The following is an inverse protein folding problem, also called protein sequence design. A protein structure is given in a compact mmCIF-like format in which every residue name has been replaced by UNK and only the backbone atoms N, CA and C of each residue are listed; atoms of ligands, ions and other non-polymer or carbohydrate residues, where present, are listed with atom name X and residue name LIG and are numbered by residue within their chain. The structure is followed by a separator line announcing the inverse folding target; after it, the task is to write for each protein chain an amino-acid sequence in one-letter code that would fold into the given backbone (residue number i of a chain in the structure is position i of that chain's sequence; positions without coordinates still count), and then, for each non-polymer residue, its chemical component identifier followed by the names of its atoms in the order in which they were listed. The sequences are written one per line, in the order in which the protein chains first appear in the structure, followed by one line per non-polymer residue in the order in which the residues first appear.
data_IF_445927764501
#
_entry.id   IF_445927764501
#
_cell.length_a   1.000
_cell.length_b   1.000
_cell.length_c   1.000
_cell.angle_alpha   90.00
_cell.angle_beta   90.00
_cell.angle_gamma   90.00
#
_symmetry.space_group_name_H-M   'P 1'
#
loop_
_entity.id
_entity.type
_entity.pdbx_description
1 polymer ?
#
# COMPACT_ATOMS: atom_id res chain seq x y z
N UNK A 1 37.53 -16.32 66.88
CA UNK A 1 36.44 -15.31 66.92
C UNK A 1 35.77 -16.05 65.21
N UNK A 2 34.94 -17.43 65.76
CA UNK A 2 34.78 -17.86 64.44
C UNK A 2 34.10 -17.50 62.92
N UNK A 3 34.23 -17.42 62.19
CA UNK A 3 33.26 -17.53 60.89
C UNK A 3 32.95 -18.62 60.07
N UNK A 4 31.38 -19.08 60.36
CA UNK A 4 31.19 -20.31 59.91
C UNK A 4 31.52 -20.31 58.12
N UNK A 5 31.11 -21.24 57.52
CA UNK A 5 31.26 -21.34 55.87
C UNK A 5 29.94 -21.40 55.67
N UNK A 6 29.18 -21.07 55.20
CA UNK A 6 28.38 -21.05 54.00
C UNK A 6 27.46 -22.39 53.10
N UNK A 7 27.12 -23.16 53.32
CA UNK A 7 26.30 -23.86 52.83
C UNK A 7 25.98 -23.94 51.52
N UNK A 8 26.59 -24.38 50.55
CA UNK A 8 26.33 -24.29 48.95
C UNK A 8 25.23 -25.52 49.04
N UNK A 9 23.93 -24.86 48.48
CA UNK A 9 22.52 -25.87 47.78
C UNK A 9 22.86 -26.41 46.82
N UNK A 10 23.48 -27.41 46.28
CA UNK A 10 23.17 -28.25 45.07
C UNK A 10 22.33 -27.85 44.59
N UNK A 11 22.10 -27.40 43.10
CA UNK A 11 21.18 -26.99 42.23
C UNK A 11 20.95 -28.59 41.87
N UNK A 12 19.73 -29.19 41.69
CA UNK A 12 18.86 -30.13 40.60
C UNK A 12 19.32 -29.72 39.49
N UNK A 13 19.71 -30.99 38.56
CA UNK A 13 19.70 -31.12 37.26
C UNK A 13 18.59 -30.65 36.41
N UNK A 14 18.53 -29.81 35.26
CA UNK A 14 17.22 -29.75 34.62
C UNK A 14 16.76 -31.10 34.31
N UNK A 15 15.49 -30.89 34.23
CA UNK A 15 14.60 -32.16 33.75
C UNK A 15 14.73 -32.46 32.04
N UNK A 16 14.69 -33.74 31.59
CA UNK A 16 14.48 -33.88 30.58
C UNK A 16 13.65 -33.18 29.26
N UNK A 17 13.67 -32.50 27.93
CA UNK A 17 12.59 -32.10 27.23
C UNK A 17 11.55 -33.19 27.10
N UNK A 18 10.38 -32.78 27.08
CA UNK A 18 9.03 -34.14 26.91
C UNK A 18 9.45 -34.51 25.33
N UNK A 19 9.24 -35.67 25.72
CA UNK A 19 9.40 -36.55 24.64
C UNK A 19 7.87 -35.91 23.58
N UNK A 20 8.61 -36.05 21.79
CA UNK A 20 8.15 -36.02 20.59
C UNK A 20 6.23 -35.63 20.63
N UNK A 21 6.73 -34.56 19.66
CA UNK A 21 4.95 -34.04 19.11
C UNK A 21 4.76 -35.28 18.03
N UNK A 22 3.54 -35.56 18.31
CA UNK A 22 2.60 -36.42 17.54
C UNK A 22 2.84 -36.53 15.54
N UNK A 23 3.57 -37.47 15.46
CA UNK A 23 3.84 -37.03 14.06
C UNK A 23 2.45 -36.60 13.12
N UNK A 24 2.54 -36.17 11.85
CA UNK A 24 1.69 -35.68 11.28
C UNK A 24 0.89 -37.04 9.98
N UNK A 25 0.70 -38.12 10.63
CA UNK A 25 0.10 -38.98 10.14
C UNK A 25 -1.57 -39.39 10.86
N UNK A 26 -2.33 -38.62 10.23
CA UNK A 26 -4.01 -38.67 10.72
C UNK A 26 -4.68 -37.97 10.39
N UNK A 27 -5.07 -36.95 9.42
CA UNK A 27 -5.70 -35.97 8.69
C UNK A 27 -6.46 -36.97 7.24
N UNK A 28 -7.43 -37.48 8.40
CA UNK A 28 -8.43 -38.35 7.39
C UNK A 28 -8.71 -37.11 6.07
N UNK A 29 -8.66 -37.36 5.11
CA UNK A 29 -9.40 -36.57 3.59
C UNK A 29 -11.44 -36.07 4.05
N UNK A 30 -11.54 -35.01 4.45
CA UNK A 30 -12.91 -34.82 4.03
C UNK A 30 -13.07 -34.43 2.90
N UNK A 31 -13.96 -34.39 2.15
CA UNK A 31 -14.71 -34.17 1.09
C UNK A 31 -14.64 -32.89 1.05
N UNK A 32 -14.12 -31.38 0.04
CA UNK A 32 -14.29 -30.44 -0.13
C UNK A 32 -15.89 -30.22 -0.02
N UNK A 33 -16.19 -29.32 0.97
CA UNK A 33 -17.87 -28.72 0.54
C UNK A 33 -17.73 -28.20 -0.85
N UNK A 34 -18.99 -29.12 -1.54
CA UNK A 34 -19.20 -28.12 -2.76
C UNK A 34 -19.79 -26.64 -2.58
N UNK A 35 -18.74 -25.86 -3.07
CA UNK A 35 -18.65 -24.43 -2.31
C UNK A 35 -19.47 -24.06 -4.02
N UNK A 36 -20.42 -23.67 -4.09
CA UNK A 36 -20.97 -23.16 -5.46
C UNK A 36 -20.41 -22.34 -6.12
N UNK A 37 -19.97 -22.28 -6.87
CA UNK A 37 -18.87 -20.94 -7.65
C UNK A 37 -20.17 -20.19 -8.48
N UNK A 38 -20.71 -19.02 -8.08
CA UNK A 38 -21.73 -18.16 -7.74
C UNK A 38 -21.10 -17.72 -8.91
N UNK A 39 -21.67 -18.18 -10.35
CA UNK A 39 -21.29 -17.27 -11.55
C UNK A 39 -21.96 -15.67 -11.41
N UNK A 40 -21.31 -14.80 -11.22
CA UNK A 40 -22.08 -13.38 -11.05
C UNK A 40 -22.66 -13.59 -12.54
N UNK A 41 -23.32 -13.30 -12.96
CA UNK A 41 -24.29 -13.04 -13.65
C UNK A 41 -24.59 -11.76 -14.03
N UNK A 42 -24.00 -10.92 -14.59
CA UNK A 42 -24.36 -9.32 -14.79
C UNK A 42 -25.43 -8.98 -14.70
N UNK A 43 -25.89 -8.05 -13.22
CA UNK A 43 -27.24 -7.53 -12.87
C UNK A 43 -27.26 -6.51 -13.58
N UNK A 44 -28.44 -6.35 -14.25
CA UNK A 44 -29.21 -5.10 -15.12
C UNK A 44 -28.71 -3.90 -14.48
N UNK A 45 -28.70 -3.96 -13.00
CA UNK A 45 -27.90 -2.84 -12.62
C UNK A 45 -26.60 -2.25 -13.17
N UNK A 46 -26.15 -2.97 -14.05
CA UNK A 46 -24.65 -3.04 -14.21
C UNK A 46 -24.48 -2.31 -15.75
N UNK A 47 -25.25 -2.66 -16.03
CA UNK A 47 -26.32 -2.59 -17.74
C UNK A 47 -26.18 -0.68 -18.09
N UNK A 48 -26.91 0.17 -17.13
CA UNK A 48 -26.91 1.45 -16.99
C UNK A 48 -25.45 2.45 -16.92
N UNK A 49 -24.88 2.07 -16.43
CA UNK A 49 -23.62 2.68 -16.08
C UNK A 49 -23.20 3.21 -17.49
N UNK A 50 -22.59 4.27 -17.52
CA UNK A 50 -21.94 5.25 -18.71
C UNK A 50 -20.39 4.42 -19.08
N UNK A 51 -20.41 4.15 -20.00
CA UNK A 51 -19.43 3.19 -20.84
C UNK A 51 -18.62 4.29 -20.84
N UNK A 52 -17.25 4.75 -20.06
CA UNK A 52 -16.31 5.81 -20.47
C UNK A 52 -15.45 4.82 -20.40
N UNK A 53 -14.25 5.48 -21.21
CA UNK A 53 -13.02 4.39 -22.01
C UNK A 53 -11.60 4.98 -21.60
N UNK A 54 -11.64 4.95 -20.40
CA UNK A 54 -10.17 5.47 -19.37
C UNK A 54 -9.86 4.66 -18.26
N UNK A 55 -8.75 4.91 -17.45
CA UNK A 55 -8.40 4.46 -16.56
C UNK A 55 -9.52 4.68 -14.92
N UNK A 56 -11.06 5.90 -15.41
CA UNK A 56 -12.14 6.37 -14.34
C UNK A 56 -12.53 5.02 -14.27
N UNK A 57 -12.77 4.30 -15.49
CA UNK A 57 -13.87 3.04 -15.69
C UNK A 57 -13.82 2.58 -14.18
N UNK A 58 -12.33 1.56 -13.75
CA UNK A 58 -12.24 0.80 -12.98
C UNK A 58 -12.92 1.48 -11.16
N UNK A 59 -13.35 2.86 -11.48
CA UNK A 59 -13.82 2.57 -10.10
C UNK A 59 -15.30 3.11 -10.33
N UNK A 60 -15.60 3.39 -11.10
CA UNK A 60 -17.35 3.02 -11.11
C UNK A 60 -17.52 1.51 -10.72
N UNK A 61 -17.20 0.64 -11.26
CA UNK A 61 -17.45 -0.67 -10.80
C UNK A 61 -17.14 -0.90 -9.52
N UNK A 62 -16.15 -0.55 -8.82
CA UNK A 62 -15.84 -0.63 -7.28
C UNK A 62 -16.44 0.19 -6.44
N UNK A 63 -16.94 1.26 -7.12
CA UNK A 63 -18.17 2.22 -6.11
C UNK A 63 -19.56 1.76 -6.40
N UNK A 64 -19.73 1.33 -7.57
CA UNK A 64 -21.13 0.36 -8.09
C UNK A 64 -21.01 -0.63 -6.71
N UNK A 65 -20.08 -2.00 -6.31
CA UNK A 65 -20.22 -2.70 -5.59
C UNK A 65 -19.87 -2.32 -3.93
N UNK A 66 -19.25 -1.21 -3.61
CA UNK A 66 -19.93 -0.47 -2.64
C UNK A 66 -20.76 -0.24 -1.84
N UNK A 67 -21.93 0.21 -2.50
CA UNK A 67 -23.44 0.98 -2.92
C UNK A 67 -23.92 -0.36 -2.53
N UNK A 68 -23.67 -1.67 -3.48
CA UNK A 68 -24.31 -2.89 -2.67
C UNK A 68 -23.77 -3.45 -1.56
N UNK A 69 -23.06 -3.42 -0.43
CA UNK A 69 -22.75 -3.18 0.59
C UNK A 69 -22.13 -4.86 0.55
N UNK A 70 -21.41 -4.67 -0.86
CA UNK A 70 -20.23 -6.21 -1.15
C UNK A 70 -18.36 -6.36 -0.23
N UNK A 71 -18.43 -7.22 -0.25
CA UNK A 71 -16.77 -7.28 0.40
C UNK A 71 -16.10 -7.43 -0.98
N UNK A 72 -15.30 -6.12 -0.80
CA UNK A 72 -14.32 -5.86 -1.62
C UNK A 72 -12.78 -6.43 -1.67
N UNK A 73 -12.12 -6.80 -2.40
CA UNK A 73 -11.10 -7.02 -2.46
C UNK A 73 -10.02 -5.84 -3.39
N UNK A 74 -9.76 -4.89 -2.53
CA UNK A 74 -9.36 -3.66 -2.82
C UNK A 74 -7.86 -3.88 -3.61
N UNK A 75 -7.52 -4.31 -5.36
CA UNK A 75 -6.15 -4.03 -5.53
C UNK A 75 -6.02 -2.72 -6.48
N UNK A 76 -6.87 -1.93 -6.85
CA UNK A 76 -6.89 -0.60 -7.52
C UNK A 76 -6.48 0.42 -6.66
N UNK A 77 -5.21 1.04 -6.12
CA UNK A 77 -4.46 1.92 -5.30
C UNK A 77 -5.81 2.98 -5.25
N UNK A 78 -5.99 3.54 -6.92
CA UNK A 78 -6.26 4.96 -7.84
C UNK A 78 -7.56 5.44 -7.00
N UNK A 79 -8.63 4.15 -7.08
CA UNK A 79 -9.53 4.32 -6.34
C UNK A 79 -9.66 4.95 -5.28
N UNK A 80 -9.21 5.13 -3.94
CA UNK A 80 -9.10 5.48 -3.23
C UNK A 80 -8.37 6.86 -3.44
N UNK A 81 -7.09 7.03 -3.90
CA UNK A 81 -6.23 8.25 -4.41
C UNK A 81 -7.56 9.35 -4.68
N UNK A 82 -8.32 8.88 -6.03
CA UNK A 82 -9.00 9.87 -6.59
C UNK A 82 -10.28 10.08 -6.08
N UNK A 83 -10.57 9.32 -5.28
CA UNK A 83 -12.01 9.14 -4.52
C UNK A 83 -12.47 8.95 -3.32
N UNK A 84 -11.35 8.99 -2.31
CA UNK A 84 -11.41 8.19 -1.21
C UNK A 84 -12.24 8.85 -0.34
N UNK A 85 -12.53 9.93 -0.03
CA UNK A 85 -13.74 10.41 0.80
C UNK A 85 -15.08 9.49 0.45
N UNK A 86 -15.79 9.65 -0.54
CA UNK A 86 -16.80 9.16 -1.33
C UNK A 86 -16.95 7.97 -1.06
N UNK A 87 -15.74 7.08 -1.97
CA UNK A 87 -15.75 5.88 -1.37
C UNK A 87 -15.51 5.05 -0.31
N UNK A 88 -14.88 5.96 0.82
CA UNK A 88 -15.41 5.33 2.42
C UNK A 88 -16.74 6.09 2.72
N UNK A 89 -16.67 7.05 2.66
CA UNK A 89 -18.25 7.30 3.12
C UNK A 89 -19.31 6.44 2.66
N UNK A 90 -19.36 6.00 1.05
CA UNK A 90 -20.01 5.12 0.98
C UNK A 90 -20.17 3.40 1.00
N UNK A 91 -18.77 3.06 1.29
CA UNK A 91 -18.75 2.11 1.97
C UNK A 91 -19.50 1.95 3.45
N UNK A 92 -19.15 2.99 4.05
CA UNK A 92 -20.13 2.87 5.72
C UNK A 92 -21.13 3.08 5.71
N UNK A 93 -21.63 3.67 4.85
CA UNK A 93 -23.34 3.97 4.63
C UNK A 93 -24.29 2.64 4.32
N UNK A 94 -23.36 2.14 3.07
CA UNK A 94 -23.47 0.62 2.76
C UNK A 94 -22.89 -0.39 3.61
N UNK A 95 -22.35 -0.42 4.55
CA UNK A 95 -22.18 -2.13 5.50
C UNK A 95 -20.94 -2.42 4.45
N UNK A 96 -20.64 -2.17 3.54
CA UNK A 96 -19.49 -2.61 2.26
C UNK A 96 -18.34 -2.89 3.22
N UNK A 97 -17.45 -3.94 3.29
CA UNK A 97 -15.77 -4.60 3.76
C UNK A 97 -15.42 -4.24 2.17
N UNK A 98 -14.02 -3.40 2.93
CA UNK A 98 -12.94 -2.95 1.99
C UNK A 98 -11.98 -3.95 2.64
N UNK A 99 -11.32 -4.74 1.82
CA UNK A 99 -10.46 -5.81 2.68
C UNK A 99 -9.24 -4.98 1.36
N UNK A 100 -8.03 -4.90 1.40
CA UNK A 100 -6.53 -4.60 0.91
C UNK A 100 -5.86 -5.70 -0.29
N UNK A 101 -5.55 -5.60 -1.00
CA UNK A 101 -4.67 -6.27 -1.82
C UNK A 101 -3.16 -5.88 -1.48
N UNK A 102 -2.97 -4.57 -1.70
CA UNK A 102 -1.76 -4.30 -1.90
C UNK A 102 -0.85 -4.38 -0.45
N UNK A 103 0.30 -5.01 -0.88
CA UNK A 103 0.80 -5.94 -0.03
C UNK A 103 1.14 -4.92 1.28
N UNK A 104 1.49 -3.77 1.24
CA UNK A 104 1.44 -3.08 2.37
C UNK A 104 0.78 -2.56 3.32
N UNK A 105 -0.87 -2.23 2.65
CA UNK A 105 -2.17 -1.70 3.88
C UNK A 105 -2.59 -3.31 3.70
N UNK A 106 -2.08 -4.67 2.95
CA UNK A 106 -2.67 -5.94 3.49
C UNK A 106 -1.80 -6.25 5.06
N UNK A 107 -0.54 -5.77 5.25
CA UNK A 107 0.10 -5.76 6.17
C UNK A 107 -0.22 -5.25 7.13
N UNK A 108 -0.49 -3.54 7.50
CA UNK A 108 -1.34 -3.31 8.22
C UNK A 108 -2.57 -3.64 8.97
N UNK A 109 -3.15 -3.99 8.21
CA UNK A 109 -4.38 -5.16 8.12
C UNK A 109 -4.51 -6.09 9.30
N UNK A 110 -3.29 -7.02 8.99
CA UNK A 110 -2.77 -7.80 9.40
C UNK A 110 -2.18 -7.43 10.92
N UNK A 111 -1.99 -6.46 11.20
CA UNK A 111 -0.88 -5.86 12.72
C UNK A 111 -1.79 -5.01 13.33
N UNK A 112 -3.04 -4.69 12.61
CA UNK A 112 -4.30 -3.94 13.48
C UNK A 112 -5.55 -4.80 14.10
N UNK A 113 -5.93 -4.60 15.30
CA UNK A 113 -6.16 -5.26 15.83
C UNK A 113 -7.94 -5.12 15.23
N UNK A 114 -8.72 -6.94 15.38
CA UNK A 114 -10.10 -6.59 14.88
C UNK A 114 -10.84 -5.47 14.46
N UNK A 115 -11.19 -5.12 16.05
CA UNK A 115 -11.86 -3.89 16.14
C UNK A 115 -11.50 -2.50 15.69
N UNK A 116 -10.40 -2.69 14.79
CA UNK A 116 -9.90 -1.14 14.36
C UNK A 116 -11.06 0.11 13.57
N UNK A 117 -11.84 -0.50 13.50
CA UNK A 117 -12.64 0.88 12.86
C UNK A 117 -13.36 1.48 13.96
N UNK A 118 -13.16 1.11 15.20
CA UNK A 118 -13.41 2.43 16.02
C UNK A 118 -12.25 3.55 16.20
N UNK A 119 -11.36 3.68 15.11
CA UNK A 119 -10.45 4.62 14.89
C UNK A 119 -9.10 4.13 15.87
N UNK A 120 -7.81 4.55 15.08
CA UNK A 120 -6.42 4.25 15.09
C UNK A 120 -6.25 4.76 16.72
N UNK A 121 -6.70 5.87 17.26
CA UNK A 121 -6.25 6.42 18.66
C UNK A 121 -7.07 5.44 19.63
N UNK A 122 -8.38 4.90 19.15
CA UNK A 122 -9.46 4.35 20.44
C UNK A 122 -8.54 3.10 20.66
N UNK A 123 -7.81 2.77 19.86
CA UNK A 123 -7.34 0.89 19.70
C UNK A 123 -5.56 1.21 20.09
N UNK A 124 -5.26 2.29 20.51
CA UNK A 124 -3.67 2.48 21.15
C UNK A 124 -3.10 2.62 19.48
N UNK A 125 -3.43 2.91 18.62
CA UNK A 125 -2.08 2.82 17.64
C UNK A 125 -1.89 4.19 17.69
N UNK A 126 -0.51 4.36 17.80
CA UNK A 126 0.62 5.75 17.44
C UNK A 126 0.91 5.89 15.97
N UNK A 127 1.02 5.19 15.33
CA UNK A 127 1.59 5.41 14.17
C UNK A 127 1.36 3.95 12.87
N UNK A 128 1.28 4.19 11.51
CA UNK A 128 1.23 3.55 10.57
C UNK A 128 2.86 3.58 9.81
N UNK A 129 3.49 2.35 10.08
CA UNK A 129 5.29 2.78 9.05
C UNK A 129 4.86 1.57 7.60
N UNK A 130 4.57 2.62 7.14
CA UNK A 130 4.14 1.68 5.18
C UNK A 130 6.00 1.75 5.21
N UNK A 131 6.28 0.81 5.00
CA UNK A 131 7.60 0.08 4.35
C UNK A 131 8.04 0.44 2.71
N UNK A 132 9.27 0.59 2.09
CA UNK A 132 9.46 1.10 1.14
C UNK A 132 10.82 -0.05 0.38
N UNK A 133 10.72 -0.11 -0.37
CA UNK A 133 12.48 -0.30 -0.89
C UNK A 133 13.26 0.17 -1.24
N UNK A 134 12.93 1.43 -1.28
CA UNK A 134 13.67 2.71 -2.00
C UNK A 134 13.31 2.32 -3.13
N UNK A 135 13.00 1.85 -4.11
CA UNK A 135 13.38 1.56 -5.54
C UNK A 135 14.83 1.27 -6.11
N UNK A 136 14.96 0.95 -7.42
CA UNK A 136 16.31 0.66 -8.00
C UNK A 136 17.49 2.06 -7.73
N UNK A 137 17.22 3.07 -7.36
CA UNK A 137 17.67 4.64 -7.00
C UNK A 137 18.01 4.80 -5.99
N UNK A 138 17.60 4.10 -4.89
CA UNK A 138 18.02 4.31 -3.40
C UNK A 138 19.17 4.95 -3.14
N UNK A 139 20.42 4.75 -4.12
CA UNK A 139 21.76 4.77 -3.72
C UNK A 139 22.45 5.88 -4.81
N UNK A 140 21.39 6.56 -5.52
CA UNK A 140 22.20 7.34 -6.73
C UNK A 140 22.04 8.68 -6.07
N UNK A 141 22.88 9.21 -6.52
CA UNK A 141 23.16 10.87 -6.47
C UNK A 141 22.12 11.40 -7.30
N UNK A 142 21.86 13.02 -6.79
CA UNK A 142 20.76 13.37 -7.45
C UNK A 142 21.00 14.06 -8.77
N UNK A 143 22.65 13.83 -9.47
CA UNK A 143 23.29 14.13 -10.46
C UNK A 143 22.86 12.98 -11.54
N UNK A 144 22.93 11.91 -11.41
CA UNK A 144 23.06 10.43 -11.63
C UNK A 144 21.18 10.69 -12.02
N UNK A 145 20.21 10.88 -11.11
CA UNK A 145 19.07 10.71 -11.41
C UNK A 145 18.62 11.56 -12.53
N UNK A 146 19.17 12.74 -13.33
CA UNK A 146 19.12 13.25 -14.63
C UNK A 146 19.59 12.13 -15.95
N UNK A 147 20.05 11.22 -16.00
CA UNK A 147 20.42 10.59 -16.69
C UNK A 147 19.73 8.61 -16.90
N UNK A 148 18.48 9.14 -16.18
CA UNK A 148 17.84 7.57 -15.70
C UNK A 148 16.90 7.49 -16.92
N UNK A 149 17.21 6.46 -17.46
CA UNK A 149 16.24 5.94 -18.69
C UNK A 149 15.09 5.02 -18.13
N UNK A 150 14.07 5.05 -19.23
CA UNK A 150 13.09 4.30 -19.07
C UNK A 150 13.56 2.49 -18.67
N UNK A 151 14.33 1.83 -18.99
CA UNK A 151 14.89 0.84 -18.91
C UNK A 151 15.43 0.49 -17.16
N UNK A 152 16.05 1.42 -17.14
CA UNK A 152 16.58 1.59 -15.72
C UNK A 152 15.83 1.71 -14.84
N UNK A 153 14.53 2.46 -14.82
CA UNK A 153 13.23 2.76 -13.99
C UNK A 153 12.66 1.86 -14.23
N UNK A 154 12.08 0.77 -15.26
CA UNK A 154 11.97 -0.79 -14.80
C UNK A 154 12.40 -1.50 -14.38
N UNK A 155 13.79 -1.78 -13.84
CA UNK A 155 14.30 -2.61 -12.90
C UNK A 155 14.78 -2.91 -11.98
N UNK A 156 13.13 -3.14 -11.40
CA UNK A 156 13.03 -3.30 -9.95
C UNK A 156 13.73 -4.23 -9.15
N UNK A 157 14.64 -4.29 -8.06
CA UNK A 157 15.13 -5.02 -7.64
C UNK A 157 14.77 -6.36 -6.83
N UNK A 158 13.16 -6.36 -6.25
CA UNK A 158 12.42 -7.14 -5.79
C UNK A 158 11.54 -7.80 -6.66
N UNK A 159 10.78 -7.01 -6.88
CA UNK A 159 9.39 -7.05 -7.89
C UNK A 159 9.33 -7.25 -9.25
N UNK A 160 8.80 -7.82 -9.99
CA UNK A 160 8.02 -8.36 -11.65
C UNK A 160 7.16 -7.83 -11.65
N UNK A 161 6.91 -6.11 -12.13
CA UNK A 161 5.89 -5.24 -12.01
C UNK A 161 5.68 -4.55 -13.10
N UNK A 162 4.51 -4.50 -13.80
CA UNK A 162 4.26 -3.35 -14.83
C UNK A 162 4.77 -2.14 -14.88
N UNK A 163 5.24 -1.71 -16.11
CA UNK A 163 5.87 -0.89 -16.42
C UNK A 163 5.64 0.91 -15.71
N UNK A 164 4.50 1.04 -15.54
CA UNK A 164 4.08 2.52 -14.72
C UNK A 164 4.44 2.27 -13.39
N UNK A 165 3.69 1.33 -12.53
CA UNK A 165 3.87 0.89 -11.10
C UNK A 165 5.60 0.86 -10.62
N UNK A 166 6.46 0.18 -11.79
CA UNK A 166 7.91 0.15 -11.81
C UNK A 166 8.66 1.43 -11.92
N UNK A 167 8.04 2.51 -12.59
CA UNK A 167 8.90 3.98 -12.64
C UNK A 167 8.05 4.89 -11.21
N UNK A 168 6.85 4.53 -11.04
CA UNK A 168 5.94 4.96 -9.53
C UNK A 168 7.10 4.77 -8.65
N UNK A 169 7.84 3.17 -8.71
CA UNK A 169 8.37 2.84 -7.66
C UNK A 169 9.87 3.31 -7.34
N UNK A 170 10.05 3.48 -8.93
CA UNK A 170 11.68 4.37 -9.31
C UNK A 170 11.43 5.87 -8.86
N UNK A 171 10.68 6.76 -8.81
CA UNK A 171 10.10 8.20 -8.15
C UNK A 171 9.97 8.46 -6.59
N UNK A 172 9.67 6.94 -5.83
CA UNK A 172 8.39 6.94 -4.46
C UNK A 172 7.48 7.68 -4.61
N UNK A 173 6.85 7.66 -5.97
CA UNK A 173 5.14 7.99 -6.18
C UNK A 173 4.35 6.89 -5.93
N UNK A 174 5.14 5.23 -6.16
CA UNK A 174 4.04 4.27 -5.30
C UNK A 174 4.01 4.40 -4.37
N UNK A 175 4.29 5.17 -3.24
CA UNK A 175 4.69 5.13 -1.60
C UNK A 175 4.27 6.38 -1.34
N UNK A 176 3.73 7.02 -2.17
CA UNK A 176 3.32 8.16 -1.87
C UNK A 176 1.63 8.37 -2.48
N UNK A 177 1.33 7.30 -3.42
CA UNK A 177 0.02 6.92 -3.70
C UNK A 177 -0.66 6.01 -1.96
N UNK A 178 0.20 5.12 -1.64
CA UNK A 178 0.22 4.32 -0.56
C UNK A 178 -0.53 5.43 0.63
N UNK A 179 0.65 6.41 0.88
CA UNK A 179 -0.07 7.24 1.74
C UNK A 179 -1.26 7.54 1.98
N UNK A 180 -1.85 7.86 0.61
CA UNK A 180 -3.30 8.33 0.20
C UNK A 180 -3.83 7.10 0.68
N UNK A 181 -3.82 6.26 -0.17
CA UNK A 181 -4.05 5.13 0.14
C UNK A 181 -4.68 4.75 1.79
N UNK A 182 -3.87 4.69 2.54
CA UNK A 182 -3.70 4.41 3.64
C UNK A 182 -4.50 5.12 4.74
N UNK A 183 -4.52 6.71 4.51
CA UNK A 183 -5.21 7.19 5.07
C UNK A 183 -6.63 7.35 4.82
N UNK A 184 -7.09 6.70 3.79
CA UNK A 184 -8.71 6.55 3.17
C UNK A 184 -8.75 5.14 4.38
N UNK A 185 -8.07 4.35 3.66
CA UNK A 185 -8.51 2.67 4.30
C UNK A 185 -8.29 2.34 5.93
N UNK A 186 -7.53 3.22 6.69
CA UNK A 186 -7.62 3.25 8.07
C UNK A 186 -7.99 4.21 8.78
N UNK A 187 -8.77 5.31 7.93
CA UNK A 187 -9.02 6.75 8.70
C UNK A 187 -7.57 6.95 9.19
N UNK A 188 -6.59 7.03 9.23
CA UNK A 188 -5.26 7.77 9.81
C UNK A 188 -5.47 9.13 9.60
N UNK A 189 -4.57 9.69 10.20
CA UNK A 189 -4.04 11.40 10.12
C UNK A 189 -3.14 11.20 9.10
N UNK A 190 -2.53 12.10 8.73
CA UNK A 190 -1.38 12.70 7.76
C UNK A 190 -0.18 12.56 8.95
N UNK A 191 -0.39 13.09 9.67
CA UNK A 191 0.75 12.62 11.47
C UNK A 191 1.16 11.53 11.83
N UNK A 192 0.04 10.59 10.97
CA UNK A 192 0.05 9.34 11.77
C UNK A 192 0.80 7.99 10.72
N UNK A 193 0.84 8.98 9.45
CA UNK A 193 1.57 7.91 8.90
C UNK A 193 2.80 8.02 8.33
N UNK A 194 4.09 7.17 8.61
CA UNK A 194 5.37 7.38 8.46
C UNK A 194 5.74 6.36 7.39
N UNK A 195 6.72 6.55 6.68
CA UNK A 195 7.70 5.50 5.59
C UNK A 195 8.71 5.36 6.00
N UNK A 196 8.87 4.39 5.88
CA UNK A 196 10.24 3.67 6.19
C UNK A 196 10.80 3.04 5.18
N UNK A 197 12.06 3.35 4.76
CA UNK A 197 12.88 2.34 3.89
C UNK A 197 13.58 1.40 4.37
N UNK A 198 13.28 0.57 3.49
CA UNK A 198 13.44 -1.27 4.06
C UNK A 198 13.63 -2.22 3.03
N UNK A 199 15.20 -2.01 2.42
CA UNK A 199 15.46 -2.69 1.39
C UNK A 199 15.36 -3.68 0.56
N UNK A 200 15.60 -4.71 1.83
CA UNK A 200 15.28 -6.36 1.39
C UNK A 200 13.74 -6.58 1.78
N UNK A 201 13.07 -5.31 1.69
CA UNK A 201 11.08 -5.32 1.47
C UNK A 201 10.69 -7.17 1.81
N UNK A 202 11.36 -7.22 3.24
CA UNK A 202 10.49 -8.84 4.06
C UNK A 202 9.44 -8.05 5.03
N UNK A 203 9.67 -6.98 5.48
CA UNK A 203 9.05 -6.41 6.03
C UNK A 203 7.83 -5.52 5.33
N UNK A 204 6.73 -6.02 5.54
CA UNK A 204 5.52 -5.13 4.18
C UNK A 204 5.32 -4.15 5.18
N UNK A 205 4.95 -4.00 6.07
CA UNK A 205 4.47 -2.55 6.67
C UNK A 205 4.31 -3.16 8.43
N UNK A 206 4.13 -2.08 9.11
CA UNK A 206 4.39 -2.06 10.75
C UNK A 206 2.90 -0.96 11.28
N UNK A 207 2.61 -1.82 12.57
CA UNK A 207 2.06 -0.33 13.11
C UNK A 207 2.80 -0.38 14.61
N UNK A 208 2.71 0.92 14.89
CA UNK A 208 3.54 1.14 16.18
C UNK A 208 1.79 1.71 17.32
N UNK A 209 2.57 1.02 18.37
CA UNK A 209 1.28 1.21 19.82
C UNK A 209 2.05 2.41 20.89
N UNK A 210 0.50 3.44 21.41
CA UNK A 210 1.17 4.22 22.40
C UNK A 210 2.04 3.23 23.67
N UNK A 211 2.21 1.99 23.70
CA UNK A 211 2.93 1.09 24.54
C UNK A 211 4.02 0.94 24.02
N UNK A 212 4.55 1.88 23.09
CA UNK A 212 5.43 1.26 22.42
C UNK A 212 6.18 0.13 21.81
N UNK A 213 5.18 -0.76 21.66
CA UNK A 213 5.12 -1.72 20.73
C UNK A 213 5.20 -1.98 19.17
N UNK A 214 5.81 -2.47 18.39
CA UNK A 214 5.82 -2.74 16.97
C UNK A 214 5.61 -3.75 16.61
N UNK A 215 4.19 -3.50 15.91
CA UNK A 215 3.73 -4.85 15.25
C UNK A 215 4.15 -5.02 13.74
N UNK A 216 5.33 -6.29 13.28
CA UNK A 216 4.77 -6.10 11.86
C UNK A 216 4.33 -7.57 10.93
N UNK A 217 4.14 -6.97 10.05
CA UNK A 217 3.95 -8.15 8.90
C UNK A 217 5.10 -8.57 8.61
N UNK A 218 5.25 -9.96 8.34
CA UNK A 218 6.60 -10.37 7.64
C UNK A 218 6.42 -11.48 6.53
N UNK A 219 7.03 -11.74 5.44
CA UNK A 219 6.53 -12.54 4.15
C UNK A 219 7.96 -12.29 2.83
N UNK A 220 7.75 -13.43 2.46
CA UNK A 220 8.30 -13.52 1.36
C UNK A 220 7.61 -12.49 0.23
N UNK A 221 8.13 -11.87 -0.34
CA UNK A 221 7.35 -10.37 -1.96
C UNK A 221 6.96 -11.65 -2.56
N UNK A 222 5.90 -12.26 -2.36
CA UNK A 222 4.44 -12.42 -3.35
C UNK A 222 3.33 -11.95 -3.31
N UNK A 223 2.32 -11.53 -4.35
CA UNK A 223 1.68 -11.43 -3.91
C UNK A 223 0.62 -12.16 -3.78
N UNK A 224 0.40 -13.79 -4.06
CA UNK A 224 -0.27 -14.77 -3.39
C UNK A 224 -0.92 -14.72 -2.23
N UNK A 225 -0.08 -14.42 -1.49
CA UNK A 225 -0.42 -14.04 -0.19
C UNK A 225 -0.79 -13.02 0.16
N UNK A 226 -0.79 -11.64 0.33
CA UNK A 226 -2.32 -10.78 0.80
C UNK A 226 -3.57 -11.86 0.02
N UNK A 227 -3.32 -11.75 -0.82
CA UNK A 227 -4.55 -12.03 -1.73
C UNK A 227 -4.92 -13.60 -1.56
N UNK A 228 -4.32 -14.40 -0.65
CA UNK A 228 -5.10 -15.65 -0.12
C UNK A 228 -4.89 -15.20 1.46
N UNK A 229 -4.65 -14.17 2.21
CA UNK A 229 -5.28 -13.34 3.49
C UNK A 229 -6.34 -12.99 3.32
N UNK A 230 -7.22 -12.00 1.88
CA UNK A 230 -8.06 -11.42 1.31
C UNK A 230 -9.27 -12.18 1.54
N UNK A 231 -8.96 -12.99 0.72
CA UNK A 231 -9.91 -14.10 0.11
C UNK A 231 -10.34 -15.06 1.56
N UNK A 232 -9.75 -15.18 2.45
CA UNK A 232 -9.74 -16.57 3.38
C UNK A 232 -10.43 -15.89 4.52
N UNK A 233 -10.11 -14.25 4.64
CA UNK A 233 -10.21 -13.67 5.94
C UNK A 233 -11.70 -13.64 6.35
N UNK A 234 -11.81 -13.84 7.80
CA UNK A 234 -11.01 -13.99 9.01
C UNK A 234 -10.05 -14.87 8.83
N UNK A 235 -10.72 -16.06 8.64
CA UNK A 235 -9.03 -17.56 8.02
C UNK A 235 -8.15 -17.17 7.89
N UNK A 236 -7.29 -18.17 7.73
CA UNK A 236 -5.95 -18.29 7.19
C UNK A 236 -5.75 -19.52 6.26
N UNK A 237 -5.66 -19.61 4.76
CA UNK A 237 -5.44 -20.50 3.80
C UNK A 237 -4.16 -20.45 3.42
N UNK A 238 -3.69 -21.51 3.50
CA UNK A 238 -1.99 -21.78 2.31
C UNK A 238 -2.46 -20.99 1.34
N UNK A 239 -1.25 -20.36 0.62
CA UNK A 239 -1.15 -19.51 -0.36
C UNK A 239 -0.30 -20.02 -1.37
N UNK A 240 0.13 -21.13 -1.23
CA UNK A 240 1.17 -21.89 -2.10
C UNK A 240 2.95 -21.32 -2.04
N UNK A 241 2.46 -20.18 -1.09
CA UNK A 241 3.81 -19.42 -0.95
C UNK A 241 5.22 -19.89 0.30
N UNK A 242 6.25 -20.00 -0.44
CA UNK A 242 7.10 -20.80 0.88
C UNK A 242 7.09 -20.23 1.92
N UNK A 243 7.19 -20.42 3.60
CA UNK A 243 7.32 -19.76 4.04
C UNK A 243 8.59 -19.05 4.86
N UNK A 244 9.39 -18.00 4.94
CA UNK A 244 10.31 -17.14 5.53
C UNK A 244 10.60 -17.65 5.97
N UNK A 245 12.30 -17.91 5.84
CA UNK A 245 13.08 -18.10 6.52
C UNK A 245 13.91 -17.43 7.17
N UNK A 246 14.07 -17.02 8.34
CA UNK A 246 14.47 -15.65 9.25
C UNK A 246 16.33 -16.00 9.41
N UNK A 247 16.55 -16.97 9.08
CA UNK A 247 18.07 -17.20 9.17
C UNK A 247 18.86 -16.99 8.10
N UNK A 248 17.89 -17.16 6.84
CA UNK A 248 18.32 -16.58 5.58
C UNK A 248 18.33 -14.98 5.62
N UNK A 249 17.41 -14.52 5.88
CA UNK A 249 17.33 -12.90 6.20
C UNK A 249 18.16 -12.26 6.80
N UNK A 250 18.54 -13.02 7.91
CA UNK A 250 19.50 -12.53 8.83
C UNK A 250 19.93 -11.08 9.42
N UNK A 251 19.51 -10.13 8.51
CA UNK A 251 19.56 -8.87 8.63
C UNK A 251 18.46 -8.01 8.55
N UNK A 252 17.70 -6.94 9.03
CA UNK A 252 16.65 -6.01 8.41
C UNK A 252 17.24 -4.87 8.75
N UNK A 253 17.11 -4.43 7.96
CA UNK A 253 18.05 -2.65 7.25
C UNK A 253 16.73 -1.88 7.67
N UNK A 254 16.54 -0.82 7.95
CA UNK A 254 15.56 0.24 7.59
C UNK A 254 16.25 2.06 7.65
N UNK A 255 16.33 2.54 6.86
CA UNK A 255 16.65 4.30 6.35
C UNK A 255 15.12 5.35 6.45
N UNK A 256 15.42 6.85 6.76
CA UNK A 256 15.06 7.65 6.22
C UNK A 256 14.44 7.74 4.65
N UNK A 257 13.05 7.63 4.28
CA UNK A 257 13.37 8.27 2.91
C UNK A 257 14.31 10.03 2.57
N UNK A 258 14.48 9.71 1.45
CA UNK A 258 15.26 11.32 0.95
C UNK A 258 13.95 12.39 0.43
N UNK A 259 13.24 12.91 0.95
CA UNK A 259 12.10 13.53 0.01
C UNK A 259 12.92 14.61 -0.71
N UNK A 260 14.25 15.09 -0.69
CA UNK A 260 14.97 16.05 -1.58
C UNK A 260 15.09 15.13 -3.14
N UNK A 261 15.57 13.89 -2.85
CA UNK A 261 16.24 12.93 -4.05
C UNK A 261 14.52 12.66 -4.55
N UNK A 262 14.00 12.73 -3.84
CA UNK A 262 12.44 11.38 -4.54
C UNK A 262 11.24 12.55 -4.11
N UNK A 263 11.31 13.71 -4.43
CA UNK A 263 9.94 14.42 -4.48
C UNK A 263 8.64 14.05 -4.34
N UNK A 264 8.45 12.91 -5.33
CA UNK A 264 7.11 13.13 -5.26
C UNK A 264 6.52 12.41 -4.22
N UNK A 265 7.37 11.40 -3.48
CA UNK A 265 6.57 11.03 -2.13
C UNK A 265 6.44 12.80 -1.36
N UNK A 266 7.12 13.71 -0.94
CA UNK A 266 6.56 14.96 -0.37
C UNK A 266 5.38 15.10 -0.97
N UNK A 267 5.46 15.52 -2.11
CA UNK A 267 4.60 15.91 -2.83
C UNK A 267 2.70 14.87 -2.71
N UNK A 268 3.38 13.68 -2.62
CA UNK A 268 1.91 12.86 -2.10
C UNK A 268 1.80 13.64 -0.27
N UNK A 269 2.60 13.32 0.29
CA UNK A 269 2.20 14.32 1.78
C UNK A 269 1.42 15.18 1.62
N UNK A 270 1.88 16.26 0.90
CA UNK A 270 1.35 17.97 0.82
C UNK A 270 0.00 17.59 -0.06
N UNK A 271 -0.58 16.30 -0.72
CA UNK A 271 -1.75 16.34 -1.47
C UNK A 271 -2.70 15.66 -0.72
N UNK A 272 -2.32 14.75 0.42
CA UNK A 272 -2.93 14.49 1.12
C UNK A 272 -3.06 15.43 2.44
N UNK A 273 -2.48 16.36 3.04
CA UNK A 273 -2.94 17.37 3.68
C UNK A 273 -3.68 18.58 3.11
N UNK A 274 -3.43 19.10 1.83
CA UNK A 274 -4.55 19.65 1.33
C UNK A 274 -5.51 19.07 1.13
N UNK A 275 -5.91 18.07 1.09
CA UNK A 275 -7.12 16.97 0.89
C UNK A 275 -8.11 17.28 -0.87
N UNK A 276 -9.18 17.32 -0.42
CA UNK A 276 -10.42 18.19 -1.89
C UNK A 276 -9.92 17.40 -2.75
N UNK A 277 -9.17 17.85 -4.03
CA UNK A 277 -9.31 17.34 -5.47
C UNK A 277 -7.92 17.41 -5.54
N UNK A 278 -6.60 17.44 -4.69
CA UNK A 278 -5.47 17.36 -4.79
C UNK A 278 -5.11 16.02 -4.72
N UNK A 279 -5.29 15.13 -4.48
CA UNK A 279 -4.78 13.81 -4.54
C UNK A 279 -4.83 13.50 -6.16
N UNK A 280 -6.27 13.60 -6.47
CA UNK A 280 -6.90 13.32 -8.11
C UNK A 280 -6.10 14.25 -8.92
N UNK A 281 -5.32 15.51 -8.64
CA UNK A 281 -4.71 16.10 -9.63
C UNK A 281 -2.94 15.49 -9.56
N UNK A 282 -2.63 14.90 -8.54
CA UNK A 282 -1.63 14.42 -8.32
C UNK A 282 -1.39 13.16 -8.79
N UNK A 283 -2.23 12.44 -8.78
CA UNK A 283 -2.24 10.59 -9.68
C UNK A 283 -2.72 11.25 -11.25
N UNK A 284 -3.42 12.17 -11.72
CA UNK A 284 -3.25 12.52 -13.38
C UNK A 284 -2.43 12.78 -13.44
N UNK A 285 -1.72 14.03 -13.07
CA UNK A 285 -0.25 14.60 -13.55
C UNK A 285 1.03 13.16 -13.14
N UNK A 286 0.66 12.57 -12.62
CA UNK A 286 1.95 11.78 -12.63
C UNK A 286 1.46 10.64 -13.64
N UNK A 287 0.42 10.18 -14.09
CA UNK A 287 0.18 8.99 -14.92
C UNK A 287 0.78 9.87 -16.27
N UNK A 288 0.42 11.50 -16.63
CA UNK A 288 0.67 11.78 -17.69
C UNK A 288 2.38 12.17 -17.95
N UNK A 289 3.23 12.78 -16.64
CA UNK A 289 4.42 12.81 -16.84
C UNK A 289 5.10 11.05 -16.95
N UNK A 290 4.59 9.98 -16.46
CA UNK A 290 5.68 8.38 -16.81
C UNK A 290 4.95 8.15 -18.05
N UNK A 291 3.52 8.43 -18.30
CA UNK A 291 3.98 7.91 -19.85
C UNK A 291 4.49 8.77 -20.98
N UNK A 292 5.18 9.91 -20.78
CA UNK A 292 5.73 10.59 -21.23
C UNK A 292 6.99 9.92 -21.31
N UNK A 293 7.66 10.21 -19.88
CA UNK A 293 9.11 9.48 -19.76
C UNK A 293 9.25 8.13 -20.26
N UNK A 294 8.20 7.20 -20.15
CA UNK A 294 7.89 6.21 -20.73
C UNK A 294 8.07 6.19 -22.51
N UNK A 295 7.76 7.23 -22.76
CA UNK A 295 7.73 6.97 -24.28
C UNK A 295 9.10 7.71 -24.47
N UNK A 296 10.21 8.28 -23.41
CA UNK A 296 11.05 9.09 -24.46
C UNK A 296 11.19 10.53 -24.14
N UNK A 297 9.82 11.32 -24.01
CA UNK A 297 9.73 12.17 -24.67
C UNK A 297 10.12 13.44 -23.17
N UNK A 298 10.15 12.98 -21.56
CA UNK A 298 9.97 13.39 -20.63
C UNK A 298 11.72 13.01 -20.08
N UNK A 299 12.76 13.73 -19.10
CA UNK A 299 13.28 13.35 -18.13
C UNK A 299 12.84 12.54 -16.91
N UNK A 300 13.44 11.73 -16.20
CA UNK A 300 13.18 11.09 -15.03
C UNK A 300 12.93 12.14 -13.59
N UNK A 301 13.85 12.99 -13.60
CA UNK A 301 13.72 14.22 -12.80
C UNK A 301 12.23 15.06 -13.14
N UNK A 302 12.17 15.21 -14.31
CA UNK A 302 11.16 16.51 -15.18
C UNK A 302 9.95 15.45 -14.49
N UNK A 303 9.99 13.97 -14.09
CA UNK A 303 8.36 13.72 -13.71
C UNK A 303 7.79 14.80 -12.48
N UNK A 304 8.50 14.07 -11.49
CA UNK A 304 8.18 15.19 -9.68
C UNK A 304 7.89 16.48 -10.61
N UNK A 305 8.92 17.24 -11.40
CA UNK A 305 8.31 18.66 -11.89
C UNK A 305 7.00 18.93 -12.26
N UNK A 306 6.81 18.34 -12.87
CA UNK A 306 5.80 17.95 -13.94
C UNK A 306 4.50 18.10 -13.38
N UNK A 307 4.32 17.13 -12.06
CA UNK A 307 3.23 16.93 -10.85
C UNK A 307 3.52 18.41 -9.96
N UNK A 308 4.80 18.67 -9.44
CA UNK A 308 4.74 20.02 -8.81
C UNK A 308 3.98 21.33 -9.29
N UNK A 309 4.49 21.49 -10.61
CA UNK A 309 3.79 22.66 -11.73
C UNK A 309 2.43 22.47 -11.69
N UNK A 310 2.07 20.82 -11.62
CA UNK A 310 0.49 20.92 -12.06
C UNK A 310 -0.26 20.96 -10.92
N UNK A 311 0.16 20.61 -9.64
CA UNK A 311 -0.19 20.69 -8.40
C UNK A 311 -0.39 22.52 -7.87
N UNK A 312 0.60 23.14 -8.37
CA UNK A 312 0.61 24.27 -8.07
C UNK A 312 0.02 25.42 -9.02
N UNK A 313 -0.50 24.95 -10.19
CA UNK A 313 -1.33 25.65 -11.13
C UNK A 313 -2.79 25.00 -10.92
N UNK A 314 -3.59 24.14 -10.43
CA UNK A 314 -4.84 23.48 -10.38
C UNK A 314 -5.49 24.43 -9.24
N UNK A 315 -6.26 25.30 -9.57
CA UNK A 315 -7.01 25.21 -8.12
C UNK A 315 -7.39 24.54 -7.42
N UNK A 316 -7.29 24.70 -6.20
CA UNK A 316 -7.58 23.35 -5.27
C UNK A 316 -9.26 23.66 -4.67
N UNK A 317 -9.77 22.65 -5.17
CA UNK A 317 -11.56 22.76 -4.81
C UNK A 317 -11.64 21.79 -3.60
N UNK A 318 -13.28 21.39 -3.50
CA UNK A 318 -13.60 20.37 -2.54
C UNK A 318 -13.85 19.25 -3.42
N UNK A 319 -13.99 17.98 -3.11
CA UNK A 319 -14.12 16.54 -3.98
C UNK A 319 -15.47 16.18 -3.24
N UNK A 320 -16.81 16.90 -3.47
CA UNK A 320 -18.10 16.48 -3.12
C UNK A 320 -18.67 15.32 -3.76
N UNK A 321 -18.54 15.23 -5.14
CA UNK A 321 -18.89 14.60 -6.32
C UNK A 321 -17.94 13.97 -6.58
N UNK A 322 -18.58 13.07 -7.65
CA UNK A 322 -17.58 12.14 -8.14
C UNK A 322 -17.02 12.70 -10.25
N UNK A 323 -18.62 13.68 -10.36
CA UNK A 323 -18.05 14.09 -11.35
C UNK A 323 -17.43 15.55 -10.95
N UNK A 324 -17.09 16.04 -9.98
CA UNK A 324 -16.36 16.99 -9.54
C UNK A 324 -14.38 16.65 -9.72
N UNK A 325 -14.73 15.22 -9.05
CA UNK A 325 -13.25 15.11 -9.14
C UNK A 325 -12.81 14.34 -11.03
N UNK A 326 -13.88 13.57 -11.23
CA UNK A 326 -13.99 13.56 -13.21
C UNK A 326 -13.02 14.65 -13.85
N UNK A 327 -13.73 15.60 -13.43
CA UNK A 327 -13.51 17.37 -14.28
C UNK A 327 -11.60 17.72 -13.54
N UNK A 328 -11.78 17.53 -12.54
CA UNK A 328 -10.35 17.91 -12.12
C UNK A 328 -9.56 17.03 -12.27
N UNK A 329 -9.47 15.80 -12.55
CA UNK A 329 -8.52 14.29 -13.37
C UNK A 329 -8.47 14.99 -14.81
N UNK A 330 -9.23 15.37 -15.80
CA UNK A 330 -9.41 15.77 -16.74
C UNK A 330 -8.70 17.20 -17.29
N UNK A 331 -8.96 18.07 -16.17
CA UNK A 331 -7.96 19.14 -15.99
C UNK A 331 -6.54 19.15 -15.94
N UNK A 332 -6.53 18.42 -15.05
CA UNK A 332 -5.41 18.06 -14.22
C UNK A 332 -4.40 17.69 -15.49
N UNK A 333 -4.89 16.68 -16.23
CA UNK A 333 -4.11 15.95 -17.36
C UNK A 333 -3.48 17.27 -18.10
N UNK A 334 -4.47 17.96 -18.69
CA UNK A 334 -4.43 19.16 -19.80
C UNK A 334 -2.99 20.01 -19.32
N UNK A 335 -3.53 20.47 -17.86
CA UNK A 335 -2.20 21.17 -17.65
C UNK A 335 -0.89 20.70 -17.71
N UNK A 336 -0.96 19.19 -17.00
CA UNK A 336 0.08 18.31 -17.10
C UNK A 336 0.76 17.86 -18.31
N UNK A 337 0.15 18.00 -19.31
CA UNK A 337 0.79 18.39 -21.08
C UNK A 337 1.22 19.60 -21.42
N UNK A 338 0.54 20.61 -20.90
CA UNK A 338 1.01 21.75 -21.13
C UNK A 338 2.11 22.39 -19.98
N UNK A 339 2.67 22.11 -18.88
CA UNK A 339 3.80 22.01 -18.02
C UNK A 339 4.92 21.15 -18.57
N UNK A 340 5.13 19.66 -19.19
CA UNK A 340 5.79 19.48 -20.31
C UNK A 340 6.30 20.28 -21.10
N UNK A 341 5.74 20.90 -22.01
CA UNK A 341 5.62 21.54 -22.90
C UNK A 341 6.47 22.72 -22.42
N UNK A 342 6.53 22.98 -21.05
CA UNK A 342 7.51 24.39 -21.33
C UNK A 342 9.43 23.68 -20.19
N UNK A 343 8.70 22.23 -20.18
CA UNK A 343 9.82 21.56 -19.40
C UNK A 343 10.94 21.05 -20.31
N UNK A 344 10.66 20.73 -21.69
CA UNK A 344 11.06 19.82 -22.82
C UNK A 344 11.62 20.83 -24.07
#
# INVERSE_FOLDING_TARGET
MGTTPAETRDAAPPEDPPEEWPSSQGLRQGRPATGSVVQVRPNSAVADLPRTTGPVDKNWATLAAVRLGRRILLANKEALVVSGALFMAAAKANKAQILPIDSEHNAIFQCLPADYARGLDAIGVERILLTASGGPFRQRSLAELHAVTPAQACAHPNWEMGRKISVDSATMMNKGLEVIEARWLFDARPDQIDVVVHPQSVIHSMVQYVDGSVIAQLGNPDMRTPIAQALAWPQRHSSGVAGLNLFDVARLDFEPPDLQRFPCLRLAFEAVAAGGTAPAVLNAANEVAVSRFLAGELGFTQIAQTVERTLAAYPQGPADDLEALLAADAEARMLAEQQIRQLV
#
